data_IF_037459638356
#
_entry.id   IF_037459638356
#
_cell.length_a   1.000
_cell.length_b   1.000
_cell.length_c   1.000
_cell.angle_alpha   90.00
_cell.angle_beta   90.00
_cell.angle_gamma   90.00
#
_symmetry.space_group_name_H-M   'P 1'
#
loop_
_entity.id
_entity.type
_entity.pdbx_description
1 polymer ?
#
# COMPACT_ATOMS: atom_id res chain seq x y z
N UNK A 1 10.29 15.62 -8.25
CA UNK A 1 9.36 15.27 -8.91
C UNK A 1 9.22 13.54 -8.99
N UNK A 2 8.09 13.51 -8.04
CA UNK A 2 7.68 11.78 -8.31
C UNK A 2 7.39 11.54 -9.11
N UNK A 3 7.82 10.56 -9.37
CA UNK A 3 7.57 9.44 -11.11
C UNK A 3 5.79 9.13 -10.95
N UNK A 4 5.40 9.78 -12.16
CA UNK A 4 3.91 9.62 -12.35
C UNK A 4 3.65 8.09 -12.89
N UNK A 5 2.69 7.41 -11.91
CA UNK A 5 2.46 5.56 -12.33
C UNK A 5 3.33 4.75 -11.52
N UNK A 6 3.16 5.29 -9.49
CA UNK A 6 3.95 4.86 -8.98
C UNK A 6 2.71 3.87 -8.60
N UNK A 7 3.11 2.49 -8.19
CA UNK A 7 2.48 1.25 -7.28
C UNK A 7 2.34 1.57 -5.40
N UNK A 8 1.88 2.19 -4.91
CA UNK A 8 2.04 1.81 -3.59
C UNK A 8 1.91 0.44 -2.74
N UNK A 9 3.08 -0.09 -2.64
CA UNK A 9 2.94 -1.80 -2.64
C UNK A 9 2.38 -2.30 -0.85
N UNK A 10 1.07 -2.67 -0.67
CA UNK A 10 0.55 -2.86 0.23
C UNK A 10 0.63 -3.55 1.03
N UNK A 11 0.90 -4.04 2.40
CA UNK A 11 1.74 -4.84 3.28
C UNK A 11 0.78 -6.27 2.72
N UNK A 12 -0.45 -6.55 2.84
CA UNK A 12 -1.31 -7.23 2.06
C UNK A 12 -0.72 -8.07 0.35
N UNK A 13 -0.25 -7.28 -0.02
CA UNK A 13 0.73 -7.82 -1.59
C UNK A 13 2.31 -8.40 -0.80
N UNK A 14 2.71 -7.83 -0.55
CA UNK A 14 4.12 -8.00 -0.23
C UNK A 14 4.00 -9.33 0.41
N UNK A 15 3.14 -9.93 1.73
CA UNK A 15 3.30 -10.50 2.48
C UNK A 15 2.83 -11.89 1.83
N UNK A 16 2.63 -11.84 0.12
CA UNK A 16 2.20 -12.71 -0.69
C UNK A 16 3.68 -13.01 -1.50
N UNK A 17 4.22 -12.52 -1.81
CA UNK A 17 5.59 -12.93 -2.39
C UNK A 17 6.16 -14.25 -2.54
N UNK A 18 5.78 -15.40 -1.56
CA UNK A 18 5.78 -16.37 -1.86
C UNK A 18 4.53 -17.27 -3.28
N UNK A 19 3.73 -16.81 -3.39
CA UNK A 19 2.81 -17.10 -4.49
C UNK A 19 3.70 -16.65 -6.18
N UNK A 20 4.01 -17.25 -6.44
CA UNK A 20 4.67 -16.90 -8.62
C UNK A 20 3.78 -16.04 -8.46
N UNK A 21 2.62 -15.55 -9.19
CA UNK A 21 2.52 -14.80 -9.78
C UNK A 21 2.30 -12.94 -8.97
N UNK A 22 2.17 -13.25 -7.97
CA UNK A 22 2.58 -12.24 -6.92
C UNK A 22 4.15 -11.71 -7.15
N UNK A 23 5.04 -12.62 -7.09
CA UNK A 23 6.63 -12.59 -7.46
C UNK A 23 6.92 -11.68 -8.45
N UNK A 24 5.93 -12.28 -9.88
CA UNK A 24 6.80 -11.93 -11.01
C UNK A 24 5.94 -10.39 -11.02
N UNK A 25 5.11 -10.27 -10.60
CA UNK A 25 4.51 -8.81 -10.69
C UNK A 25 4.93 -7.70 -10.01
N UNK A 26 5.49 -8.31 -8.72
CA UNK A 26 6.56 -7.20 -7.88
C UNK A 26 7.84 -7.45 -8.11
N UNK A 27 8.53 -8.39 -9.23
CA UNK A 27 9.59 -8.33 -10.17
C UNK A 27 9.40 -7.18 -10.99
N UNK A 28 8.23 -7.53 -11.84
CA UNK A 28 7.92 -6.59 -13.45
C UNK A 28 8.00 -5.09 -13.02
N UNK A 29 7.33 -4.91 -11.83
CA UNK A 29 7.25 -3.69 -10.92
C UNK A 29 8.42 -2.88 -10.69
N UNK A 30 9.09 -3.46 -9.53
CA UNK A 30 10.64 -3.69 -9.62
C UNK A 30 11.84 -2.51 -10.54
N UNK A 31 11.78 -3.59 -11.57
CA UNK A 31 12.54 -3.43 -12.43
C UNK A 31 12.08 -2.37 -13.13
N UNK A 32 10.87 -1.90 -13.38
CA UNK A 32 10.30 -0.77 -13.94
C UNK A 32 10.82 0.35 -13.40
N UNK A 33 11.00 0.41 -11.79
CA UNK A 33 11.52 1.46 -10.69
C UNK A 33 10.02 2.36 -10.18
N UNK A 34 8.96 1.38 -10.66
CA UNK A 34 7.36 1.62 -9.99
C UNK A 34 6.74 1.64 -8.88
N UNK A 35 7.73 0.48 -8.15
CA UNK A 35 7.50 0.39 -6.64
C UNK A 35 7.69 1.94 -5.85
N UNK A 36 6.86 2.17 -5.08
CA UNK A 36 6.52 3.29 -3.94
C UNK A 36 6.53 2.35 -2.34
N UNK A 37 6.68 3.48 -1.51
CA UNK A 37 6.37 2.82 -0.15
C UNK A 37 5.77 4.24 0.56
N UNK A 38 5.45 3.46 1.96
CA UNK A 38 5.03 4.66 2.90
C UNK A 38 5.81 4.11 4.22
N UNK A 39 5.39 4.98 5.61
CA UNK A 39 5.72 4.98 6.53
C UNK A 39 4.99 3.92 7.10
N UNK A 40 3.82 3.89 6.74
CA UNK A 40 2.77 2.78 7.33
C UNK A 40 3.01 1.67 6.61
N UNK A 41 3.48 1.16 5.63
CA UNK A 41 4.02 -0.18 5.19
C UNK A 41 5.37 -0.62 5.12
N UNK A 42 6.04 0.33 5.61
CA UNK A 42 7.50 -0.16 6.35
C UNK A 42 7.17 -0.45 7.38
N UNK A 43 6.79 0.50 8.36
CA UNK A 43 6.93 -0.48 9.84
C UNK A 43 6.11 -1.61 9.96
N UNK A 44 4.58 -2.15 9.08
CA UNK A 44 4.19 -3.36 9.10
C UNK A 44 5.21 -4.39 8.71
N UNK A 45 5.52 -4.21 7.66
CA UNK A 45 6.84 -4.91 7.30
C UNK A 45 7.85 -5.39 7.74
N UNK A 46 8.21 -4.42 8.41
CA UNK A 46 9.71 -4.13 9.40
C UNK A 46 9.30 -4.72 10.96
N UNK A 47 8.38 -4.56 11.25
CA UNK A 47 7.45 -5.20 12.23
C UNK A 47 7.15 -6.63 12.18
N UNK A 48 7.47 -7.41 11.03
CA UNK A 48 7.19 -8.66 10.96
C UNK A 48 9.04 -9.38 10.88
N UNK A 49 9.56 -8.59 11.15
CA UNK A 49 10.77 -8.91 11.16
C UNK A 49 11.23 -9.93 12.27
N UNK A 50 12.01 -10.99 12.42
CA UNK A 50 12.43 -12.01 13.25
C UNK A 50 13.66 -11.95 14.21
N UNK A 51 13.99 -11.20 13.34
CA UNK A 51 15.53 -10.67 13.85
C UNK A 51 16.29 -9.05 13.40
N UNK A 52 17.29 -9.22 14.70
CA UNK A 52 17.78 -7.13 13.70
C UNK A 52 18.49 -7.49 12.94
N UNK A 53 19.11 -8.45 12.37
CA UNK A 53 19.61 -8.72 11.11
C UNK A 53 18.54 -8.97 9.88
N UNK A 54 17.50 -9.25 9.77
CA UNK A 54 16.11 -9.50 9.25
C UNK A 54 15.90 -8.18 9.16
N UNK A 55 15.41 -7.43 10.58
CA UNK A 55 15.14 -5.83 10.11
C UNK A 55 16.10 -4.95 9.28
N UNK A 56 17.52 -5.25 9.60
CA UNK A 56 18.41 -4.27 8.69
C UNK A 56 18.44 -4.86 7.12
N UNK A 57 18.32 -6.13 6.97
CA UNK A 57 18.40 -6.61 5.53
C UNK A 57 16.97 -5.86 5.17
N UNK A 58 15.98 -5.89 5.45
CA UNK A 58 14.77 -5.64 4.67
C UNK A 58 14.87 -4.20 4.80
N UNK A 59 14.79 -3.28 5.78
CA UNK A 59 14.95 -1.86 5.90
C UNK A 59 15.69 -1.51 4.71
N UNK A 60 16.94 -1.89 4.58
CA UNK A 60 17.78 -1.64 3.47
C UNK A 60 17.22 -2.08 2.07
N UNK A 61 16.62 -3.44 1.93
CA UNK A 61 16.12 -3.18 0.74
C UNK A 61 14.99 -2.75 0.12
N UNK A 62 14.91 -1.78 1.22
CA UNK A 62 13.37 -1.04 1.14
C UNK A 62 13.19 0.09 0.44
N UNK A 63 14.42 0.65 0.99
CA UNK A 63 14.97 1.94 0.96
C UNK A 63 15.57 2.12 -0.43
N UNK A 64 16.19 0.79 -1.34
CA UNK A 64 17.13 0.65 -2.23
C UNK A 64 16.14 0.47 -3.12
N UNK A 65 14.67 -0.16 -2.99
CA UNK A 65 14.25 -0.31 -4.40
C UNK A 65 12.77 0.12 -4.59
N UNK A 66 12.46 0.74 -3.77
CA UNK A 66 11.20 1.36 -3.29
C UNK A 66 11.01 3.36 -3.35
N UNK A 67 10.28 3.63 -3.96
CA UNK A 67 10.15 5.34 -3.90
C UNK A 67 9.38 5.70 -2.61
N UNK A 68 10.48 6.14 -1.72
CA UNK A 68 9.56 6.61 -0.61
C UNK A 68 8.28 7.60 -0.81
N UNK A 69 7.05 7.61 -0.24
CA UNK A 69 6.28 8.88 0.11
C UNK A 69 5.58 9.16 1.37
N UNK A 70 6.32 10.31 1.21
CA UNK A 70 6.52 10.92 2.96
C UNK A 70 4.77 11.39 3.08
N UNK A 71 4.41 10.93 4.68
CA UNK A 71 3.36 11.58 4.72
C UNK A 71 3.08 13.44 4.91
N UNK A 72 2.14 13.88 5.06
CA UNK A 72 1.99 15.56 5.31
C UNK A 72 1.01 15.56 5.96
N UNK A 73 0.59 17.07 6.60
CA UNK A 73 -0.83 17.34 7.17
C UNK A 73 -2.21 17.15 6.36
N UNK A 74 -2.10 17.55 4.79
CA UNK A 74 -3.11 17.19 4.33
C UNK A 74 -3.50 15.81 4.08
N UNK A 75 -2.35 15.07 3.82
CA UNK A 75 -2.54 13.33 3.59
C UNK A 75 -3.57 12.75 5.29
N UNK A 76 -3.15 13.33 6.29
CA UNK A 76 -3.92 13.29 7.45
C UNK A 76 -5.57 14.10 7.79
N UNK A 77 -5.95 14.92 7.06
CA UNK A 77 -6.79 15.42 6.91
C UNK A 77 -8.03 14.51 5.55
N UNK A 78 -7.05 13.99 4.51
CA UNK A 78 -8.03 13.25 3.77
C UNK A 78 -7.87 11.72 4.47
N UNK A 79 -7.44 11.14 4.93
CA UNK A 79 -7.89 10.11 5.55
C UNK A 79 -8.95 9.97 6.25
N UNK A 80 -9.29 11.11 7.41
CA UNK A 80 -9.97 12.02 8.79
C UNK A 80 -11.53 11.65 7.17
N UNK A 81 -11.36 12.48 5.92
CA UNK A 81 -12.05 12.63 5.06
C UNK A 81 -12.50 11.27 4.50
N UNK A 82 -11.66 10.26 4.07
CA UNK A 82 -12.47 9.46 3.43
C UNK A 82 -13.03 8.75 4.82
N UNK A 83 -12.49 8.53 5.74
CA UNK A 83 -13.05 7.53 7.13
C UNK A 83 -14.62 7.95 6.91
N UNK A 84 -14.88 9.39 6.79
CA UNK A 84 -15.82 10.63 7.11
C UNK A 84 -16.87 9.75 5.70
N UNK A 85 -16.72 9.84 4.72
CA UNK A 85 -17.36 9.06 3.62
C UNK A 85 -17.75 7.55 3.59
N UNK A 86 -16.77 6.97 4.09
CA UNK A 86 -17.58 5.40 4.51
C UNK A 86 -18.24 5.82 5.54
N UNK A 87 -18.27 6.46 6.36
CA UNK A 87 -19.42 6.68 7.96
C UNK A 87 -20.40 7.09 7.13
N UNK A 88 -20.70 7.96 6.21
CA UNK A 88 -22.14 8.33 5.20
C UNK A 88 -22.62 6.69 4.92
N UNK A 89 -22.10 5.55 4.38
CA UNK A 89 -22.38 4.34 4.50
C UNK A 89 -22.67 3.82 4.68
N UNK A 90 -22.46 3.78 6.84
CA UNK A 90 -22.38 2.73 7.69
C UNK A 90 -21.09 1.64 7.95
N UNK A 91 -19.77 2.41 6.49
CA UNK A 91 -18.83 1.40 6.16
C UNK A 91 -17.55 1.83 6.82
N UNK A 92 -17.30 2.72 7.86
CA UNK A 92 -16.34 3.55 8.92
C UNK A 92 -15.40 2.29 9.53
N UNK A 93 -15.93 1.04 9.52
CA UNK A 93 -15.06 0.07 10.02
C UNK A 93 -15.09 -1.15 9.01
N UNK A 94 -15.19 -0.72 7.61
CA UNK A 94 -14.97 -1.34 6.64
C UNK A 94 -13.12 -1.64 5.90
N UNK A 95 -12.63 -0.73 6.41
CA UNK A 95 -11.87 -0.31 6.46
C UNK A 95 -10.74 -0.18 7.51
N UNK A 96 -9.28 -0.86 7.83
CA UNK A 96 -8.56 -0.72 8.93
C UNK A 96 -7.75 1.15 9.01
N UNK A 97 -8.01 1.36 10.36
CA UNK A 97 -7.36 2.94 10.12
C UNK A 97 -5.78 2.98 9.40
N UNK A 98 -5.16 1.75 9.28
CA UNK A 98 -3.83 2.19 8.95
C UNK A 98 -4.17 1.85 7.30
N UNK A 99 -5.00 1.65 6.75
CA UNK A 99 -4.97 1.52 5.42
C UNK A 99 -5.93 2.66 5.01
N UNK A 100 -6.46 3.39 5.73
CA UNK A 100 -6.85 4.86 5.06
C UNK A 100 -6.04 5.97 5.16
N UNK A 101 -4.64 5.61 5.88
CA UNK A 101 -3.65 6.23 5.84
C UNK A 101 -2.57 5.86 4.59
N UNK A 102 -2.89 4.58 4.36
CA UNK A 102 -1.79 4.21 3.44
C UNK A 102 -2.95 4.74 2.05
N UNK A 103 -3.88 4.61 1.79
CA UNK A 103 -4.56 4.84 0.86
C UNK A 103 -4.40 6.62 0.35
N UNK A 104 -4.93 6.93 1.90
CA UNK A 104 -4.44 8.73 1.32
C UNK A 104 -3.20 9.39 1.06
N UNK A 105 -2.17 8.60 1.49
CA UNK A 105 -0.91 8.79 0.55
C UNK A 105 -0.62 8.23 -0.90
N UNK A 106 -1.08 7.26 -1.24
CA UNK A 106 -1.38 7.38 -2.44
C UNK A 106 -1.92 7.67 -3.38
N UNK A 107 -3.49 8.49 -2.95
CA UNK A 107 -4.24 9.41 -3.31
C UNK A 107 -3.47 10.84 -3.86
N UNK A 108 -2.83 11.06 -2.57
CA UNK A 108 -1.87 12.46 -2.71
C UNK A 108 -1.04 12.44 -3.59
N UNK A 109 -0.23 11.13 -4.05
CA UNK A 109 0.81 11.13 -4.57
C UNK A 109 0.55 10.75 -6.16
N UNK A 110 -0.58 10.53 -6.46
CA UNK A 110 -1.09 9.79 -7.61
C UNK A 110 -0.68 8.41 -7.80
N UNK A 111 -0.24 8.02 -6.89
CA UNK A 111 0.11 6.28 -7.12
C UNK A 111 -1.13 5.29 -6.76
N UNK A 112 -0.94 4.58 -7.46
CA UNK A 112 -2.12 2.89 -7.66
C UNK A 112 -1.61 2.20 -6.44
N UNK A 113 -2.62 2.20 -5.06
CA UNK A 113 -2.46 1.07 -4.39
C UNK A 113 -2.44 -0.20 -4.79
N UNK A 114 -1.23 -1.17 -4.33
CA UNK A 114 -1.23 -2.64 -5.40
C UNK A 114 -0.99 -3.23 -3.99
N UNK A 115 -2.26 -3.96 -3.72
CA UNK A 115 -2.79 -4.51 -2.60
C UNK A 115 -3.55 -6.25 -2.85
N UNK A 116 -3.60 -7.04 -2.06
CA UNK A 116 -4.57 -8.13 -1.74
C UNK A 116 -5.43 -7.94 -0.87
N UNK A 117 -6.28 -7.20 -0.63
CA UNK A 117 -7.03 -6.62 0.57
C UNK A 117 -8.24 -6.07 0.28
N UNK A 118 -9.27 -6.57 0.43
CA UNK A 118 -10.66 -5.77 0.32
C UNK A 118 -11.08 -4.30 0.93
N UNK A 119 -10.05 -3.79 2.04
CA UNK A 119 -10.66 -2.80 2.44
C UNK A 119 -10.18 -1.60 1.73
N UNK A 120 -9.32 -1.96 0.45
CA UNK A 120 -9.12 -0.76 -0.39
C UNK A 120 -9.99 -0.91 -1.36
N UNK A 121 -11.01 -1.81 -1.58
CA UNK A 121 -11.63 -1.86 -2.52
C UNK A 121 -13.33 -0.69 -2.10
N UNK A 122 -13.55 -1.11 -0.62
CA UNK A 122 -14.28 0.09 0.55
C UNK A 122 -13.71 1.16 0.07
N UNK A 123 -12.67 1.57 0.46
CA UNK A 123 -11.60 2.49 0.16
C UNK A 123 -12.05 3.83 -1.08
N UNK A 124 -11.39 2.59 -1.80
CA UNK A 124 -11.94 3.23 -3.50
C UNK A 124 -13.37 3.53 -4.16
N UNK A 125 -13.92 2.47 -3.40
CA UNK A 125 -15.81 3.06 -3.62
C UNK A 125 -15.87 4.53 -3.31
N UNK A 126 -15.55 5.05 -2.39
CA UNK A 126 -15.73 6.43 -2.04
C UNK A 126 -14.53 7.28 -2.61
N UNK A 127 -13.70 7.31 -2.76
CA UNK A 127 -12.52 8.06 -3.01
C UNK A 127 -12.30 8.04 -4.67
N UNK A 128 -12.40 7.36 -5.43
CA UNK A 128 -12.36 7.25 -6.64
C UNK A 128 -10.81 6.82 -6.85
N UNK A 129 -10.29 6.86 -6.20
CA UNK A 129 -8.69 6.46 -6.44
C UNK A 129 -8.53 5.43 -6.78
N UNK A 130 -7.28 5.19 -7.78
CA UNK A 130 -7.48 3.95 -8.57
C UNK A 130 -6.65 3.04 -7.25
N UNK A 131 -6.62 1.42 -7.87
CA UNK A 131 -6.22 0.20 -6.40
C UNK A 131 -6.10 -0.58 -7.79
N UNK A 132 -5.27 -1.68 -7.14
CA UNK A 132 -5.34 -2.59 -8.16
C UNK A 132 -4.87 -4.11 -7.42
N UNK A 133 -5.62 -4.79 -7.13
CA UNK A 133 -5.17 -6.54 -6.46
C UNK A 133 -4.26 -6.95 -7.11
N UNK A 134 -2.95 -7.54 -6.68
CA UNK A 134 -1.89 -7.59 -6.95
C UNK A 134 -1.52 -8.58 -8.07
N UNK A 135 -2.86 -9.63 -7.70
CA UNK A 135 -3.72 -10.73 -8.58
C UNK A 135 -4.81 -10.90 -8.57
N UNK A 136 -5.75 -11.64 -9.29
CA UNK A 136 -6.99 -11.94 -8.87
C UNK A 136 -7.25 -11.74 -8.07
N UNK A 137 -8.49 -11.90 -7.24
CA UNK A 137 -9.08 -12.22 -5.80
C UNK A 137 -8.68 -13.77 -5.66
N UNK A 138 -8.81 -14.74 -4.66
CA UNK A 138 -8.75 -16.33 -4.31
C UNK A 138 -7.83 -17.00 -5.17
N UNK A 139 -6.70 -16.18 -5.73
CA UNK A 139 -5.73 -16.79 -6.28
C UNK A 139 -4.39 -16.99 -5.10
N UNK A 140 -4.41 -15.69 -4.09
CA UNK A 140 -3.22 -16.17 -3.67
C UNK A 140 -3.69 -15.86 -2.05
N UNK A 141 -4.09 -17.20 -1.41
CA UNK A 141 -4.15 -16.89 -0.03
C UNK A 141 -3.59 -18.18 1.16
#
# INVERSE_FOLDING_TARGET
>A
MTPGGLYLADTSAIARVQHLPVRAELTRLGRLGLLATCVTVDLEVLYSSRTPADYATSAQLRAQNFVDLPPTPAIAARARAIQAMLATRSQHRAAGVVDLLTAAIAEHYGATVLHYDSDFDHIAAVSGQPTQWIVPVGTAN
#
